data_IF_564247303352
#
_entry.id   IF_564247303352
#
_cell.length_a   1.000
_cell.length_b   1.000
_cell.length_c   1.000
_cell.angle_alpha   90.00
_cell.angle_beta   90.00
_cell.angle_gamma   90.00
#
_symmetry.space_group_name_H-M   'P 1'
#
loop_
_entity.id
_entity.type
_entity.pdbx_description
1 polymer ?
#
# COMPACT_ATOMS: atom_id res chain seq x y z
N UNK A 1 4.38 25.32 -20.67
CA UNK A 1 3.56 24.29 -19.99
C UNK A 1 2.69 25.28 -19.16
N UNK A 2 1.13 24.70 -19.24
CA UNK A 2 0.78 25.53 -18.29
C UNK A 2 0.41 24.25 -16.77
N UNK A 3 0.61 24.97 -16.31
CA UNK A 3 0.67 23.99 -14.90
C UNK A 3 -1.06 23.97 -14.32
N UNK A 4 -1.42 22.52 -14.13
CA UNK A 4 -2.72 22.04 -13.88
C UNK A 4 -3.25 22.72 -12.50
N UNK A 5 -4.38 23.57 -12.58
CA UNK A 5 -4.91 24.02 -11.25
C UNK A 5 -5.68 22.85 -10.63
N UNK A 6 -6.22 23.71 -9.33
CA UNK A 6 -6.99 22.59 -8.67
C UNK A 6 -8.27 22.11 -9.55
N UNK A 7 -9.00 23.23 -9.92
CA UNK A 7 -9.91 22.52 -10.48
C UNK A 7 -10.16 21.63 -11.68
N UNK A 8 -8.85 21.79 -12.07
CA UNK A 8 -8.32 20.88 -13.78
C UNK A 8 -7.88 19.40 -12.38
N UNK A 9 -7.27 19.87 -11.62
CA UNK A 9 -7.05 18.25 -10.98
C UNK A 9 -8.69 17.44 -10.55
N UNK A 10 -9.52 18.26 -9.76
CA UNK A 10 -10.27 17.96 -9.41
C UNK A 10 -11.49 16.83 -9.68
N UNK A 11 -11.30 17.40 -11.12
CA UNK A 11 -12.08 17.24 -12.51
C UNK A 11 -11.90 15.89 -12.79
N UNK A 12 -10.25 15.73 -13.19
CA UNK A 12 -9.69 14.52 -13.31
C UNK A 12 -9.65 13.51 -12.14
N UNK A 13 -9.35 13.75 -11.14
CA UNK A 13 -9.71 13.18 -9.99
C UNK A 13 -10.50 12.43 -10.04
N UNK A 14 -12.06 13.09 -10.23
CA UNK A 14 -12.84 12.66 -9.86
C UNK A 14 -13.82 11.57 -10.81
N UNK A 15 -13.13 12.09 -12.13
CA UNK A 15 -13.53 11.30 -13.36
C UNK A 15 -12.81 9.96 -13.12
N UNK A 16 -11.56 9.94 -12.43
CA UNK A 16 -10.41 8.77 -12.34
C UNK A 16 -11.02 8.02 -11.11
N UNK A 17 -11.55 8.26 -10.32
CA UNK A 17 -12.13 7.24 -9.51
C UNK A 17 -13.61 6.28 -9.61
N UNK A 18 -14.27 7.53 -10.40
CA UNK A 18 -15.70 7.36 -11.52
C UNK A 18 -15.32 5.98 -11.98
N UNK A 19 -14.89 5.91 -12.87
CA UNK A 19 -13.89 5.09 -14.00
C UNK A 19 -13.47 3.62 -13.09
N UNK A 20 -13.03 3.39 -11.97
CA UNK A 20 -12.36 2.52 -11.05
C UNK A 20 -13.19 1.86 -9.92
N UNK A 21 -14.20 2.81 -10.12
CA UNK A 21 -15.56 2.18 -8.98
C UNK A 21 -14.75 2.66 -7.18
N UNK A 22 -14.23 3.22 -7.25
CA UNK A 22 -13.68 3.87 -5.99
C UNK A 22 -15.13 4.76 -5.38
N UNK A 23 -14.98 4.59 -4.32
CA UNK A 23 -15.98 5.21 -3.61
C UNK A 23 -15.78 7.02 -3.30
N UNK A 24 -16.54 7.90 -3.89
CA UNK A 24 -16.78 9.14 -3.89
C UNK A 24 -15.80 9.91 -2.91
N UNK A 25 -15.03 10.91 -3.26
CA UNK A 25 -14.40 11.42 -1.90
C UNK A 25 -14.74 12.81 -1.95
N UNK A 26 -14.83 13.28 -0.17
CA UNK A 26 -15.44 14.89 -0.30
C UNK A 26 -14.41 15.72 -1.06
N UNK A 27 -14.88 17.01 -1.17
CA UNK A 27 -13.71 18.31 -1.75
C UNK A 27 -12.77 18.27 -0.89
N UNK A 28 -12.88 18.31 0.45
CA UNK A 28 -11.56 18.39 1.38
C UNK A 28 -10.54 17.34 1.34
N UNK A 29 -11.50 16.01 1.13
CA UNK A 29 -10.36 14.69 0.63
C UNK A 29 -9.65 14.96 -0.68
N UNK A 30 -10.33 15.64 -1.29
CA UNK A 30 -9.78 15.71 -2.85
C UNK A 30 -8.39 16.77 -2.85
N UNK A 31 -8.62 17.89 -1.81
CA UNK A 31 -7.91 19.52 -1.52
C UNK A 31 -6.52 18.45 -1.13
N UNK A 32 -6.59 17.56 0.19
CA UNK A 32 -5.52 16.82 0.81
C UNK A 32 -4.66 16.25 -0.08
N UNK A 33 -5.62 15.37 -1.69
CA UNK A 33 -4.92 15.49 -2.24
C UNK A 33 -4.18 16.18 -3.38
N UNK A 34 -4.49 17.43 -3.76
CA UNK A 34 -3.75 18.10 -4.28
C UNK A 34 -2.90 18.53 -3.73
N UNK A 35 -2.83 19.17 -2.50
CA UNK A 35 -1.62 19.48 -1.81
C UNK A 35 -0.27 18.51 -1.58
N UNK A 36 -1.29 17.31 -1.63
CA UNK A 36 0.28 15.91 -1.51
C UNK A 36 0.63 16.03 -2.83
N UNK A 37 -0.17 16.04 -3.78
CA UNK A 37 0.68 16.12 -5.40
C UNK A 37 1.42 17.18 -5.77
N UNK A 38 1.02 18.54 -4.47
CA UNK A 38 2.13 19.79 -5.14
C UNK A 38 3.38 18.92 -4.15
N UNK A 39 3.11 18.56 -2.99
CA UNK A 39 4.42 18.48 -2.33
C UNK A 39 5.58 16.89 -2.81
N UNK A 40 4.38 16.04 -3.60
CA UNK A 40 5.23 15.08 -3.76
C UNK A 40 5.94 15.50 -5.40
N UNK A 41 5.09 16.25 -6.23
CA UNK A 41 6.57 17.05 -7.45
C UNK A 41 7.37 17.95 -7.03
N UNK A 42 7.16 18.40 -6.27
CA UNK A 42 8.89 19.15 -5.83
C UNK A 42 9.64 18.88 -5.47
N UNK A 43 9.37 17.47 -4.48
CA UNK A 43 10.32 17.25 -3.50
C UNK A 43 10.76 15.91 -4.46
N UNK A 44 9.58 15.60 -5.56
CA UNK A 44 10.58 13.85 -6.61
C UNK A 44 11.26 14.65 -7.68
N UNK A 45 11.74 16.21 -7.95
CA UNK A 45 12.70 16.45 -8.35
C UNK A 45 14.09 16.33 -8.04
N UNK A 46 14.43 16.34 -6.41
CA UNK A 46 15.53 15.96 -6.34
C UNK A 46 15.31 15.04 -5.62
N UNK A 47 14.99 14.25 -4.89
CA UNK A 47 15.02 13.03 -4.28
C UNK A 47 14.63 11.95 -4.86
N UNK A 48 13.78 11.44 -6.17
CA UNK A 48 13.53 10.56 -6.72
C UNK A 48 12.94 9.71 -5.78
N UNK A 49 11.75 10.13 -5.10
CA UNK A 49 10.69 9.52 -5.07
C UNK A 49 9.53 7.96 -5.44
N UNK A 50 9.43 8.46 -6.84
CA UNK A 50 8.33 8.31 -7.74
C UNK A 50 9.13 8.21 -8.96
N UNK A 51 9.26 7.29 -10.18
CA UNK A 51 9.34 7.57 -11.78
C UNK A 51 8.31 8.12 -12.77
N UNK A 52 6.94 8.22 -11.65
CA UNK A 52 5.59 8.70 -12.17
C UNK A 52 6.02 10.31 -12.26
N UNK A 53 5.83 11.18 -13.48
CA UNK A 53 6.90 12.65 -13.50
C UNK A 53 5.53 13.91 -13.92
N UNK A 54 4.31 13.45 -14.02
CA UNK A 54 3.26 13.53 -14.73
C UNK A 54 1.64 13.49 -13.68
N UNK A 55 0.82 14.40 -13.26
CA UNK A 55 -0.41 14.53 -12.65
C UNK A 55 -1.04 13.53 -13.23
N UNK A 56 -1.61 13.16 -14.04
CA UNK A 56 -2.54 12.36 -14.45
C UNK A 56 -2.05 10.72 -14.24
N UNK A 57 -0.85 10.48 -14.48
CA UNK A 57 -1.01 9.26 -13.71
C UNK A 57 -0.23 8.63 -12.20
N UNK A 58 -0.27 10.17 -11.99
CA UNK A 58 0.06 10.18 -10.11
C UNK A 58 -1.48 10.01 -9.73
N UNK A 59 -2.98 10.39 -10.09
CA UNK A 59 -3.82 10.39 -9.89
C UNK A 59 -4.37 8.73 -9.94
N UNK A 60 -3.61 8.20 -11.36
CA UNK A 60 -4.39 6.54 -11.40
C UNK A 60 -3.51 5.78 -10.91
N UNK A 61 -2.31 6.13 -11.32
CA UNK A 61 -1.66 4.51 -11.14
C UNK A 61 -1.06 4.62 -9.60
N UNK A 62 -1.25 5.69 -8.45
CA UNK A 62 -0.93 6.27 -6.88
C UNK A 62 -1.93 5.72 -6.55
N UNK A 63 -2.74 7.18 -6.64
CA UNK A 63 -3.79 7.47 -5.86
C UNK A 63 -4.77 6.26 -6.00
N UNK A 64 -5.54 6.60 -7.21
CA UNK A 64 -6.87 5.17 -7.25
C UNK A 64 -6.42 4.28 -7.62
N UNK A 65 -5.38 3.78 -7.83
CA UNK A 65 -4.75 2.14 -7.68
C UNK A 65 -4.55 1.87 -6.08
N UNK A 66 -4.25 2.72 -5.14
CA UNK A 66 -4.26 2.43 -3.96
C UNK A 66 -5.25 2.50 -2.96
N UNK A 67 -6.56 3.20 -3.84
CA UNK A 67 -7.87 3.18 -3.29
C UNK A 67 -8.59 1.96 -4.02
N UNK A 68 -8.36 1.10 -4.46
CA UNK A 68 -8.87 0.24 -5.22
C UNK A 68 -9.12 -1.05 -3.97
N UNK A 69 -8.37 -0.76 -2.79
CA UNK A 69 -8.46 -2.05 -1.83
C UNK A 69 -9.22 -1.14 -0.61
N UNK A 70 -9.68 -0.41 -0.48
CA UNK A 70 -10.45 0.45 0.55
C UNK A 70 -11.47 -0.46 0.81
N UNK A 71 -12.35 -0.49 -0.04
CA UNK A 71 -13.54 -1.29 0.32
C UNK A 71 -13.43 -3.16 1.09
N UNK A 72 -12.06 -3.26 0.57
CA UNK A 72 -11.38 -4.26 1.52
C UNK A 72 -11.11 -4.37 3.15
N UNK A 73 -11.11 -3.41 3.51
CA UNK A 73 -10.63 -2.91 4.39
C UNK A 73 -11.69 -2.42 5.07
N UNK A 74 -12.28 -3.33 6.80
CA UNK A 74 -12.70 -3.12 7.88
C UNK A 74 -12.91 -1.36 8.35
N UNK A 75 -13.77 -1.01 8.90
CA UNK A 75 -14.18 0.48 9.41
C UNK A 75 -13.52 0.01 10.96
N UNK A 76 -12.39 1.03 10.85
CA UNK A 76 -12.27 1.44 12.27
C UNK A 76 -10.51 0.74 12.52
N UNK A 77 -10.55 -0.15 11.26
CA UNK A 77 -9.03 -1.21 11.07
C UNK A 77 -7.88 -0.41 11.77
N UNK A 78 -6.75 -1.27 12.40
CA UNK A 78 -5.60 -1.20 12.03
C UNK A 78 -4.43 -1.10 11.52
N UNK A 79 -4.41 -0.64 10.21
CA UNK A 79 -3.47 -1.25 9.30
C UNK A 79 -2.06 -1.03 8.98
N UNK A 80 -1.35 -1.99 8.20
CA UNK A 80 -0.01 -2.26 7.83
C UNK A 80 0.13 -1.95 6.43
N UNK A 81 0.84 -0.67 6.13
CA UNK A 81 1.99 -0.73 4.86
C UNK A 81 2.99 -1.32 5.00
N UNK A 82 3.31 -2.36 4.42
CA UNK A 82 4.73 -2.89 4.67
C UNK A 82 5.34 -2.68 2.89
N UNK A 83 6.37 -2.19 2.84
CA UNK A 83 6.98 -1.07 1.47
C UNK A 83 6.32 -0.16 1.05
N UNK A 84 6.37 0.88 1.89
CA UNK A 84 5.15 2.03 1.77
C UNK A 84 5.58 2.33 0.78
N UNK A 85 7.13 2.89 0.46
CA UNK A 85 7.84 3.63 -0.48
C UNK A 85 7.54 5.17 0.20
N UNK A 86 7.23 6.07 -0.98
CA UNK A 86 6.92 7.48 -0.53
C UNK A 86 5.56 7.32 0.44
N UNK A 87 4.87 6.74 0.53
CA UNK A 87 3.63 6.68 1.08
C UNK A 87 2.24 6.44 0.14
N UNK A 88 2.90 5.04 -0.32
CA UNK A 88 1.11 4.07 -1.09
C UNK A 88 1.23 2.93 -1.19
N UNK A 89 0.05 2.14 -0.76
CA UNK A 89 -1.09 3.26 -0.59
C UNK A 89 -1.31 4.03 0.57
N UNK A 90 -0.16 4.17 1.96
CA UNK A 90 -0.92 4.33 3.46
C UNK A 90 -1.28 6.09 3.10
N UNK A 91 -0.69 6.97 2.48
CA UNK A 91 -0.99 7.80 2.51
C UNK A 91 -2.57 8.44 1.73
N UNK A 92 -2.82 7.53 0.47
CA UNK A 92 -3.90 7.78 -0.13
C UNK A 92 -4.98 7.15 0.73
N UNK A 93 -4.98 5.74 1.92
CA UNK A 93 -5.49 5.45 2.80
C UNK A 93 -5.81 6.24 3.66
N UNK A 94 -5.38 7.01 4.39
CA UNK A 94 -5.72 7.49 5.41
C UNK A 94 -6.23 9.10 5.14
N UNK A 95 -6.05 9.36 3.73
CA UNK A 95 -6.87 10.40 3.36
C UNK A 95 -8.39 10.11 3.08
N UNK A 96 -8.52 8.96 2.26
CA UNK A 96 -9.75 8.58 2.03
C UNK A 96 -10.92 8.06 3.17
N UNK A 97 -9.94 7.49 3.96
CA UNK A 97 -10.38 6.74 4.93
C UNK A 97 -9.67 6.97 6.74
N UNK A 98 -10.31 8.26 7.08
CA UNK A 98 -9.76 9.08 8.49
C UNK A 98 -10.23 8.21 9.82
N UNK A 99 -11.36 6.91 9.64
CA UNK A 99 -11.88 5.82 10.68
C UNK A 99 -10.15 4.79 10.80
N UNK A 100 -9.55 5.15 9.70
CA UNK A 100 -7.82 3.79 10.01
C UNK A 100 -6.95 4.43 10.92
N UNK A 101 -6.55 3.14 11.69
CA UNK A 101 -4.96 3.18 12.14
C UNK A 101 -3.99 2.78 11.21
N UNK A 102 -3.69 3.87 10.60
CA UNK A 102 -2.48 3.69 9.29
C UNK A 102 -0.51 3.62 10.11
N UNK A 103 -0.31 2.46 10.07
CA UNK A 103 0.97 2.36 9.90
C UNK A 103 1.70 2.22 8.94
N UNK A 104 2.75 2.80 8.84
CA UNK A 104 3.78 2.83 6.99
C UNK A 104 4.98 2.12 7.59
N UNK A 105 5.52 1.32 6.89
CA UNK A 105 6.82 0.70 6.99
C UNK A 105 7.76 0.86 5.85
N UNK A 106 9.04 1.18 5.62
CA UNK A 106 9.53 0.89 4.71
C UNK A 106 11.36 1.24 5.21
N UNK A 107 11.92 0.11 4.57
CA UNK A 107 13.52 0.27 4.93
C UNK A 107 14.33 1.49 4.52
N UNK A 108 13.99 2.57 3.97
CA UNK A 108 14.48 3.69 3.22
C UNK A 108 14.23 4.71 3.93
N UNK A 109 15.21 5.58 4.68
CA UNK A 109 14.97 6.25 5.21
C UNK A 109 14.39 7.91 5.03
N UNK A 110 15.05 8.09 4.07
CA UNK A 110 14.23 9.52 2.91
C UNK A 110 13.06 9.19 2.65
N UNK A 111 12.80 8.22 2.02
CA UNK A 111 11.14 7.47 1.92
C UNK A 111 10.27 7.98 3.63
N UNK A 112 10.70 7.69 4.10
CA UNK A 112 9.66 7.16 5.45
C UNK A 112 9.67 9.01 5.95
N UNK A 113 11.17 9.68 6.13
CA UNK A 113 10.34 11.19 6.34
C UNK A 113 10.29 11.79 5.42
N UNK A 114 9.61 11.29 4.00
CA UNK A 114 9.14 12.03 2.85
C UNK A 114 7.33 11.82 3.64
N UNK A 115 7.09 10.74 3.95
CA UNK A 115 5.77 10.36 4.40
C UNK A 115 5.38 10.69 5.47
N UNK A 116 6.15 11.14 6.74
CA UNK A 116 5.95 11.91 8.06
C UNK A 116 6.10 13.65 7.70
N UNK A 117 6.59 13.68 7.00
CA UNK A 117 6.37 15.63 6.96
C UNK A 117 5.49 15.48 5.93
N UNK A 118 4.83 14.75 4.73
CA UNK A 118 3.33 14.98 4.31
C UNK A 118 2.38 14.43 4.92
N UNK A 119 2.71 13.70 6.35
CA UNK A 119 1.76 13.34 6.94
C UNK A 119 1.21 14.65 7.68
N UNK A 120 2.51 15.29 8.26
CA UNK A 120 2.33 16.53 9.18
C UNK A 120 1.52 17.55 8.11
N UNK A 121 2.32 17.70 7.07
CA UNK A 121 2.06 19.24 6.16
C UNK A 121 0.11 18.85 5.64
N UNK A 122 -0.27 17.56 5.64
CA UNK A 122 -1.86 17.06 5.27
C UNK A 122 -2.69 17.44 6.85
N UNK A 123 -1.97 17.30 8.05
CA UNK A 123 -2.77 17.41 9.28
C UNK A 123 -3.18 15.71 9.36
N UNK A 124 -2.59 14.33 8.54
CA UNK A 124 -3.12 13.63 9.04
C UNK A 124 -2.77 12.49 10.68
N UNK A 125 -3.46 12.37 11.47
CA UNK A 125 -2.76 12.52 12.86
C UNK A 125 -3.57 10.72 12.67
N UNK A 126 -3.76 10.20 11.79
CA UNK A 126 -4.34 8.68 11.67
C UNK A 126 -3.43 7.93 10.86
N UNK A 127 -2.34 8.93 10.57
CA UNK A 127 -0.82 7.82 9.64
C UNK A 127 0.16 8.06 10.98
N UNK A 128 1.50 6.76 10.45
CA UNK A 128 2.69 7.68 11.01
C UNK A 128 3.86 6.59 10.31
N UNK A 129 4.79 6.53 10.26
CA UNK A 129 6.05 6.32 9.22
C UNK A 129 7.08 5.69 10.56
N UNK A 130 7.49 4.21 9.97
CA UNK A 130 8.58 3.41 10.76
C UNK A 130 9.47 3.56 9.83
N UNK A 131 10.79 3.61 10.16
CA UNK A 131 12.22 3.44 8.97
C UNK A 131 12.94 2.05 9.98
N UNK A 132 12.55 1.07 9.08
CA UNK A 132 13.20 -0.16 9.39
C UNK A 132 13.25 -1.65 8.63
N UNK A 133 13.39 -2.42 8.86
CA UNK A 133 13.47 -3.84 8.08
C UNK A 133 12.00 -4.37 8.99
N UNK A 134 11.42 -5.23 7.79
CA UNK A 134 9.85 -5.85 8.39
C UNK A 134 10.46 -7.30 8.87
N UNK A 135 11.62 -8.20 8.30
CA UNK A 135 12.00 -8.95 9.59
C UNK A 135 12.85 -8.80 10.59
N UNK A 136 12.85 -7.16 11.29
CA UNK A 136 13.80 -6.73 12.54
C UNK A 136 12.71 -7.53 13.98
N UNK A 137 13.19 -8.40 14.67
CA UNK A 137 12.41 -8.33 15.85
C UNK A 137 11.78 -7.51 16.55
N UNK A 138 13.11 -6.34 16.77
CA UNK A 138 12.53 -4.98 17.22
C UNK A 138 11.83 -4.23 16.83
N UNK A 139 11.54 -4.32 15.44
CA UNK A 139 9.83 -3.49 14.48
C UNK A 139 9.23 -4.55 15.13
N UNK A 140 8.71 -5.80 14.72
CA UNK A 140 8.06 -6.51 15.03
C UNK A 140 7.35 -6.17 16.69
N UNK A 141 8.30 -6.22 17.61
CA UNK A 141 8.07 -5.83 19.21
C UNK A 141 7.25 -4.61 18.86
N UNK A 142 8.16 -3.27 18.04
CA UNK A 142 7.06 -2.14 18.32
C UNK A 142 5.77 -1.81 17.59
N UNK A 143 5.73 -2.42 16.46
CA UNK A 143 4.68 -2.23 15.79
C UNK A 143 3.30 -3.34 16.24
N UNK A 144 3.66 -4.68 16.87
CA UNK A 144 2.63 -5.62 16.66
C UNK A 144 1.86 -5.98 15.56
N UNK A 145 0.84 -6.34 15.67
CA UNK A 145 -0.11 -7.40 14.99
C UNK A 145 -1.55 -6.09 14.85
N UNK A 146 -1.75 -6.69 13.10
CA UNK A 146 -2.17 -5.46 12.36
C UNK A 146 -3.91 -6.33 11.67
N UNK A 147 -4.88 -5.91 12.08
CA UNK A 147 -6.23 -6.22 11.32
C UNK A 147 -5.67 -6.81 9.81
N UNK A 148 -5.25 -5.53 9.42
CA UNK A 148 -4.94 -5.29 8.05
C UNK A 148 -3.44 -5.36 7.70
N UNK A 149 -2.60 -6.22 6.87
CA UNK A 149 -1.57 -5.88 6.59
C UNK A 149 -1.63 -5.42 4.80
N UNK A 150 -1.14 -4.17 4.15
CA UNK A 150 -1.36 -4.05 3.15
C UNK A 150 0.00 -3.84 2.27
N UNK A 151 0.17 -4.21 0.90
CA UNK A 151 1.62 -4.30 0.27
C UNK A 151 1.63 -3.93 -1.42
N UNK A 152 1.94 -3.23 -1.71
CA UNK A 152 2.15 -3.05 -3.65
C UNK A 152 3.67 -2.65 -3.67
N UNK A 153 4.73 -3.82 -4.63
CA UNK A 153 4.99 -3.46 -5.54
C UNK A 153 6.37 -3.80 -4.80
N UNK A 154 6.54 -5.05 -3.71
CA UNK A 154 7.57 -5.21 -2.66
C UNK A 154 8.57 -6.42 -3.12
N UNK A 155 8.11 -7.50 -3.73
CA UNK A 155 8.64 -8.74 -3.53
C UNK A 155 7.37 -9.53 -4.08
N UNK A 156 7.87 -10.82 -4.82
CA UNK A 156 7.36 -11.99 -5.37
C UNK A 156 6.04 -12.40 -4.37
N UNK A 157 5.16 -12.87 -4.40
CA UNK A 157 4.64 -13.46 -3.23
C UNK A 157 4.85 -14.31 -2.56
N UNK A 158 5.63 -15.54 -2.41
CA UNK A 158 6.26 -16.24 -1.44
C UNK A 158 6.96 -15.26 -0.29
N UNK A 159 7.98 -14.46 -0.98
CA UNK A 159 8.95 -13.69 -0.09
C UNK A 159 7.80 -12.70 0.79
N UNK A 160 7.16 -11.76 -0.07
CA UNK A 160 6.14 -11.16 0.66
C UNK A 160 5.37 -11.74 1.64
N UNK A 161 5.06 -12.83 1.20
CA UNK A 161 4.28 -13.65 2.92
C UNK A 161 4.71 -14.20 3.68
N UNK A 162 5.89 -14.38 3.59
CA UNK A 162 6.92 -14.43 5.17
C UNK A 162 7.32 -13.12 5.47
N UNK A 163 7.39 -11.81 5.09
CA UNK A 163 7.63 -10.42 5.82
C UNK A 163 5.98 -10.05 6.47
N UNK A 164 5.45 -10.18 5.45
CA UNK A 164 3.69 -9.79 6.33
C UNK A 164 3.40 -10.67 7.13
N UNK A 165 3.15 -12.04 7.01
CA UNK A 165 2.29 -12.75 7.74
C UNK A 165 2.54 -12.43 9.03
N UNK A 166 4.03 -12.53 9.91
CA UNK A 166 4.20 -12.55 11.08
C UNK A 166 3.11 -11.10 11.75
N UNK A 167 3.04 -9.88 10.87
CA UNK A 167 2.17 -8.64 11.84
C UNK A 167 0.78 -8.96 10.98
N UNK A 168 0.11 -9.94 10.61
CA UNK A 168 -1.21 -9.86 10.66
C UNK A 168 -1.81 -10.70 11.78
N UNK A 169 -2.78 -9.92 12.48
CA UNK A 169 -3.79 -11.16 13.44
C UNK A 169 -4.10 -11.61 12.98
N UNK A 170 -4.35 -13.10 13.96
CA UNK A 170 -5.24 -14.12 13.86
C UNK A 170 -7.10 -13.29 13.55
N UNK A 171 -6.99 -14.46 12.62
CA UNK A 171 -8.52 -13.44 11.56
C UNK A 171 -8.39 -12.18 10.83
N UNK A 172 -7.21 -11.68 10.93
CA UNK A 172 -6.63 -10.68 10.41
C UNK A 172 -6.26 -11.03 8.29
N UNK A 173 -5.83 -10.06 8.09
CA UNK A 173 -5.61 -10.47 6.28
C UNK A 173 -4.37 -9.68 5.84
N UNK A 174 -3.82 -10.32 5.22
CA UNK A 174 -2.64 -9.54 4.18
C UNK A 174 -3.50 -9.56 2.50
N UNK A 175 -3.71 -8.38 2.13
CA UNK A 175 -3.67 -7.61 1.40
C UNK A 175 -2.81 -7.10 0.05
N UNK A 176 -2.52 -8.53 -0.57
CA UNK A 176 -1.00 -7.82 -2.01
C UNK A 176 -1.71 -7.01 -3.12
N UNK A 177 -1.27 -5.90 -3.22
CA UNK A 177 -1.90 -5.40 -4.51
C UNK A 177 -0.85 -5.69 -5.51
N UNK A 178 -1.35 -6.65 -6.93
CA UNK A 178 -0.24 -7.23 -7.61
C UNK A 178 -0.70 -6.92 -9.04
N UNK A 179 0.25 -6.69 -10.10
CA UNK A 179 0.03 -6.44 -11.68
C UNK A 179 -0.28 -7.89 -12.26
N UNK A 180 -0.70 -7.59 -13.78
CA UNK A 180 -1.11 -8.98 -14.36
C UNK A 180 -0.54 -10.37 -13.80
N UNK A 181 0.73 -10.58 -13.04
CA UNK A 181 1.38 -11.80 -13.06
C UNK A 181 1.00 -12.18 -11.82
N UNK A 182 0.04 -11.87 -10.94
CA UNK A 182 -0.52 -11.75 -9.13
C UNK A 182 -0.82 -13.37 -9.23
N UNK A 183 -1.48 -13.94 -10.52
CA UNK A 183 -1.98 -15.31 -10.60
C UNK A 183 -0.68 -16.31 -10.35
N UNK A 184 0.00 -16.22 -11.74
CA UNK A 184 1.38 -17.12 -11.55
C UNK A 184 1.92 -17.00 -9.82
N UNK A 185 2.24 -15.18 -9.28
CA UNK A 185 2.97 -15.86 -7.69
C UNK A 185 2.18 -16.28 -6.63
N UNK A 186 0.65 -15.98 -7.14
CA UNK A 186 -0.07 -16.50 -6.11
C UNK A 186 0.17 -18.15 -6.01
N UNK A 187 0.09 -18.98 -7.26
CA UNK A 187 0.71 -20.27 -7.33
C UNK A 187 1.85 -20.78 -6.45
N UNK A 188 2.91 -19.96 -7.02
CA UNK A 188 3.69 -20.32 -6.41
C UNK A 188 4.21 -19.92 -4.90
N UNK A 189 3.21 -19.60 -4.20
CA UNK A 189 3.45 -19.23 -2.80
C UNK A 189 2.38 -19.90 -2.05
N UNK A 190 1.56 -20.92 -2.13
CA UNK A 190 0.89 -21.71 -1.50
C UNK A 190 1.26 -22.19 -0.45
N UNK A 191 2.44 -22.88 -0.73
CA UNK A 191 3.38 -23.52 0.24
C UNK A 191 3.41 -22.72 1.59
N UNK A 192 4.08 -21.60 1.02
CA UNK A 192 4.80 -20.40 2.18
C UNK A 192 3.61 -20.09 2.73
N UNK A 193 1.99 -20.11 2.23
CA UNK A 193 1.07 -19.32 2.55
C UNK A 193 -0.15 -20.10 3.93
N UNK A 194 0.63 -21.25 3.35
CA UNK A 194 0.22 -21.98 4.27
C UNK A 194 1.10 -22.74 5.40
N UNK A 195 2.18 -22.67 5.27
CA UNK A 195 3.23 -22.44 6.67
C UNK A 195 2.89 -21.68 7.70
N UNK A 196 3.15 -20.19 6.93
CA UNK A 196 2.94 -19.18 7.42
C UNK A 196 1.51 -18.89 8.40
N UNK A 197 0.60 -19.94 7.87
CA UNK A 197 -0.99 -20.07 9.08
C UNK A 197 -1.88 -19.22 8.19
N UNK A 198 -1.45 -19.05 6.78
CA UNK A 198 -2.60 -18.41 6.36
C UNK A 198 -3.59 -19.18 5.28
N UNK A 199 -4.85 -18.46 4.58
CA UNK A 199 -5.55 -19.26 3.04
C UNK A 199 -5.99 -18.34 2.20
N UNK A 200 -5.37 -18.31 1.53
CA UNK A 200 -5.53 -17.21 0.03
C UNK A 200 -6.81 -17.23 -1.06
N UNK A 201 -7.28 -16.14 -1.43
CA UNK A 201 -8.07 -15.67 -2.92
C UNK A 201 -7.48 -14.91 -3.34
N UNK A 202 -8.28 -14.60 -4.17
CA UNK A 202 -7.70 -13.26 -5.14
C UNK A 202 -8.64 -12.90 -5.99
N UNK A 203 -8.73 -11.99 -6.57
CA UNK A 203 -9.55 -11.21 -7.32
C UNK A 203 -8.85 -10.14 -8.49
N UNK A 204 -9.10 -10.66 -9.78
CA UNK A 204 -8.62 -9.25 -10.84
C UNK A 204 -9.49 -8.17 -10.82
N UNK A 205 -9.12 -7.33 -11.14
CA UNK A 205 -9.53 -5.77 -11.71
C UNK A 205 -8.55 -4.96 -12.81
N UNK A 206 -9.22 -4.40 -13.88
CA UNK A 206 -8.78 -3.48 -14.57
C UNK A 206 -8.67 -2.19 -13.89
N UNK A 207 -7.36 -1.65 -13.85
CA UNK A 207 -7.20 -0.01 -13.62
C UNK A 207 -7.30 0.78 -14.65
N UNK A 208 -8.08 1.27 -15.07
CA UNK A 208 -8.95 2.40 -16.50
C UNK A 208 -7.66 3.56 -16.29
N UNK A 209 -7.18 4.19 -17.15
CA UNK A 209 -6.21 5.12 -17.32
C UNK A 209 -7.07 5.86 -18.31
N UNK A 210 -6.60 6.60 -18.93
CA UNK A 210 -7.03 7.49 -19.98
C UNK A 210 -7.02 6.91 -21.04
N UNK A 211 -5.86 6.45 -21.84
CA UNK A 211 -6.48 5.63 -23.50
C UNK A 211 -6.10 4.39 -23.06
N UNK A 212 -6.17 3.29 -22.18
CA UNK A 212 -5.82 2.11 -21.81
C UNK A 212 -6.25 1.68 -20.49
N UNK A 213 -5.71 0.11 -20.39
CA UNK A 213 -6.39 -0.57 -18.72
C UNK A 213 -4.89 -1.20 -18.20
N UNK A 214 -5.20 -1.04 -17.43
CA UNK A 214 -3.83 -1.97 -17.05
C UNK A 214 -4.26 -3.11 -15.97
N UNK A 215 -4.04 -4.53 -16.07
CA UNK A 215 -4.54 -5.68 -15.12
C UNK A 215 -3.81 -5.35 -13.83
N UNK A 216 -4.85 -6.10 -13.03
CA UNK A 216 -4.45 -5.52 -11.47
C UNK A 216 -5.27 -6.93 -10.59
N UNK A 217 -4.12 -7.59 -10.21
CA UNK A 217 -4.74 -9.06 -9.15
C UNK A 217 -4.66 -8.78 -7.56
N UNK A 218 -5.68 -8.69 -6.84
CA UNK A 218 -5.84 -8.29 -5.03
C UNK A 218 -5.40 -9.47 -4.86
N UNK A 219 -4.60 -10.24 -3.98
CA UNK A 219 -4.78 -11.62 -3.36
C UNK A 219 -4.40 -11.18 -1.67
N UNK A 220 -5.79 -11.45 -1.54
CA UNK A 220 -5.86 -11.37 -0.11
C UNK A 220 -5.53 -12.99 0.38
N UNK A 221 -4.46 -13.31 1.55
CA UNK A 221 -4.41 -14.02 2.92
C UNK A 221 -5.04 -13.90 4.05
N UNK A 222 -6.04 -14.32 4.45
CA UNK A 222 -6.47 -14.72 5.61
C UNK A 222 -5.79 -15.46 6.48
N UNK A 223 -5.14 -14.94 7.64
CA UNK A 223 -4.56 -15.82 8.62
C UNK A 223 -5.63 -16.33 9.47
N UNK A 224 -5.64 -17.41 9.33
CA UNK A 224 -6.12 -18.84 10.47
C UNK A 224 -5.44 -19.14 11.50
N UNK A 225 -4.18 -19.24 11.85
CA UNK A 225 -3.46 -19.76 12.69
C UNK A 225 -2.22 -18.98 12.79
N UNK A 226 -1.62 -18.66 14.25
CA UNK A 226 -0.51 -17.83 14.30
C UNK A 226 0.96 -18.25 13.30
N UNK A 227 1.49 -17.21 12.54
CA UNK A 227 2.75 -17.64 12.30
C UNK A 227 3.78 -18.69 12.91
N UNK A 228 4.68 -19.71 12.38
CA UNK A 228 5.63 -19.83 13.43
C UNK A 228 6.82 -18.97 13.94
N UNK A 229 6.99 -19.00 15.21
CA UNK A 229 8.15 -18.27 16.01
C UNK A 229 9.48 -17.80 15.10
N UNK A 230 9.76 -19.22 14.56
CA UNK A 230 10.84 -19.48 13.20
C UNK A 230 10.74 -18.19 11.34
N UNK A 231 9.53 -17.45 11.59
CA UNK A 231 9.50 -16.78 10.93
C UNK A 231 8.99 -15.39 11.38
N UNK A 232 9.36 -14.56 10.35
CA UNK A 232 10.24 -14.39 9.67
C UNK A 232 11.88 -14.95 9.61
N UNK A 233 12.39 -15.57 8.37
CA UNK A 233 13.96 -15.26 8.06
C UNK A 233 14.54 -14.21 8.14
N UNK A 234 15.79 -14.18 8.02
CA UNK A 234 16.48 -13.17 7.79
C UNK A 234 16.61 -13.20 6.23
N UNK A 235 16.17 -11.72 5.99
CA UNK A 235 16.15 -11.29 4.58
C UNK A 235 17.30 -11.99 3.12
N UNK A 236 18.21 -12.14 3.52
CA UNK A 236 19.26 -13.02 2.98
C UNK A 236 18.69 -14.79 2.67
N UNK A 237 18.46 -15.13 3.74
CA UNK A 237 18.06 -16.40 3.81
C UNK A 237 16.49 -16.46 2.93
N UNK A 238 15.63 -15.22 2.90
CA UNK A 238 14.43 -15.86 2.00
C UNK A 238 14.35 -15.73 1.19
N UNK A 239 15.30 -14.56 0.36
CA UNK A 239 15.83 -14.61 -1.09
C UNK A 239 16.60 -15.46 -2.09
N UNK A 240 17.46 -16.27 -1.05
CA UNK A 240 18.17 -17.53 -1.03
C UNK A 240 17.46 -18.78 -1.23
N UNK A 241 16.44 -18.99 -0.64
CA UNK A 241 15.21 -19.88 -0.61
C UNK A 241 14.16 -19.25 0.07
N UNK A 242 13.03 -18.86 -1.02
CA UNK A 242 11.55 -18.44 -0.58
C UNK A 242 11.08 -20.07 -0.22
N UNK A 243 9.77 -19.83 0.33
CA UNK A 243 9.23 -20.72 0.88
C UNK A 243 8.90 -21.81 -0.16
#
# INVERSE_FOLDING_TARGET
>A
MDMMNFQEFQVLFTDSCAKNDVVPLSEEQIELFWRFTEHLMRVNETTNLTAIRNIPDVITKHYVDSLTVSSMIPDGARILDLGCGPGFPSIPLAIARPDLTVCALDSTDKKIRFLNESAELLELSNLKGYSGRAEDLKMRKTLGQFDVVVSRAVARMNVLSELCMPYVAVGGKLIAMKAAKGDEELAEAQNAIKILGGTAKKQFLELVLEDSAESRCLIEVVKIRETPSAYPRQYSAILKKPL
#
